data_IF_121341190853
#
_entry.id   IF_121341190853
#
_cell.length_a   1.000
_cell.length_b   1.000
_cell.length_c   1.000
_cell.angle_alpha   90.00
_cell.angle_beta   90.00
_cell.angle_gamma   90.00
#
_symmetry.space_group_name_H-M   'P 1'
#
loop_
_entity.id
_entity.type
_entity.pdbx_description
1 polymer ?
#
# COMPACT_ATOMS: atom_id res chain seq x y z
N UNK A 1 -0.29 79.33 19.43
CA UNK A 1 -0.94 78.58 20.16
C UNK A 1 -0.25 77.30 20.81
N UNK A 2 -1.09 76.77 21.48
CA UNK A 2 -0.81 75.51 21.73
C UNK A 2 -0.94 74.43 20.51
N UNK A 3 0.39 73.80 19.86
CA UNK A 3 0.43 73.31 18.55
C UNK A 3 -0.23 71.64 19.13
N UNK A 4 -1.79 71.76 18.66
CA UNK A 4 -2.62 70.36 19.31
C UNK A 4 -2.51 69.43 18.58
N UNK A 5 -1.51 69.10 17.54
CA UNK A 5 -0.59 67.67 17.30
C UNK A 5 0.67 67.73 17.64
N UNK A 6 1.50 68.23 17.75
CA UNK A 6 2.98 68.21 18.38
C UNK A 6 3.42 68.02 17.23
N UNK A 7 3.30 67.88 15.82
CA UNK A 7 4.37 68.20 14.84
C UNK A 7 5.00 69.56 14.70
N UNK A 8 6.15 69.43 14.96
CA UNK A 8 6.87 71.03 14.45
C UNK A 8 7.19 71.07 13.16
N UNK A 9 6.37 71.46 12.50
CA UNK A 9 5.92 71.76 10.64
C UNK A 9 5.50 73.21 11.09
N UNK A 10 4.73 73.40 12.07
CA UNK A 10 4.01 75.21 12.25
C UNK A 10 5.25 76.38 12.43
N UNK A 11 5.75 77.21 11.47
CA UNK A 11 6.05 78.68 11.95
C UNK A 11 4.81 79.49 12.48
N UNK A 12 5.85 80.88 12.99
CA UNK A 12 5.01 82.16 14.14
C UNK A 12 5.04 83.16 12.59
N UNK A 13 3.88 83.10 11.66
CA UNK A 13 3.66 83.97 11.14
C UNK A 13 2.78 85.34 11.53
N UNK A 14 2.33 86.29 10.74
CA UNK A 14 1.51 87.22 11.07
C UNK A 14 0.03 87.12 10.70
N UNK A 15 -0.83 87.91 11.73
CA UNK A 15 -2.23 87.61 10.83
C UNK A 15 -2.89 88.32 10.45
N UNK A 16 -4.15 88.68 9.62
CA UNK A 16 -3.61 90.02 8.75
C UNK A 16 -4.50 91.14 10.37
N UNK A 17 -4.61 91.42 11.21
CA UNK A 17 -4.83 92.24 11.96
C UNK A 17 -3.88 92.49 13.01
N UNK A 18 -2.36 92.47 12.43
CA UNK A 18 -1.13 92.51 13.29
C UNK A 18 -0.47 91.97 14.02
N UNK A 19 -1.72 90.48 14.77
CA UNK A 19 -1.07 90.05 15.24
C UNK A 19 -0.04 89.10 14.80
N UNK A 20 0.13 87.58 15.63
CA UNK A 20 0.64 86.31 15.57
C UNK A 20 0.45 85.43 15.42
N UNK A 21 0.35 84.35 14.07
CA UNK A 21 -0.75 82.87 14.42
C UNK A 21 0.10 81.96 14.24
N UNK A 22 -0.03 81.40 14.36
CA UNK A 22 0.57 79.81 14.03
C UNK A 22 -0.23 79.74 12.63
N UNK A 23 1.18 79.44 11.68
CA UNK A 23 0.70 78.81 10.40
C UNK A 23 0.11 77.41 9.91
N UNK A 24 0.70 76.71 11.45
CA UNK A 24 0.17 75.15 11.26
C UNK A 24 -1.60 74.88 10.72
N UNK A 25 -1.73 74.64 10.52
CA UNK A 25 -3.04 73.92 9.53
C UNK A 25 -3.63 72.79 9.45
N UNK A 26 -1.96 71.53 10.03
CA UNK A 26 -2.70 69.80 9.72
C UNK A 26 -2.92 69.73 10.72
N UNK A 27 -3.09 68.56 11.13
CA UNK A 27 -3.92 67.51 11.94
C UNK A 27 -3.38 66.18 12.24
N UNK A 28 -2.84 65.94 13.66
CA UNK A 28 -2.45 64.47 14.12
C UNK A 28 -3.42 63.72 13.26
N UNK A 29 -2.85 62.29 12.00
CA UNK A 29 -3.29 61.51 11.66
C UNK A 29 -3.44 60.47 12.87
N UNK A 30 -4.19 59.32 12.03
CA UNK A 30 -3.83 58.09 12.71
C UNK A 30 -2.66 57.29 12.63
N UNK A 31 -1.77 57.25 13.14
CA UNK A 31 -0.19 56.65 13.55
C UNK A 31 -0.44 55.33 12.66
N UNK A 32 0.48 54.92 10.99
CA UNK A 32 1.10 54.29 10.22
C UNK A 32 2.05 53.61 10.86
N UNK A 33 1.88 52.49 10.47
CA UNK A 33 3.34 51.81 10.87
C UNK A 33 4.61 51.78 9.38
N UNK A 34 5.14 52.97 9.25
CA UNK A 34 5.74 53.62 7.93
C UNK A 34 7.05 54.30 8.14
N UNK A 35 7.30 53.86 9.22
CA UNK A 35 8.79 54.44 10.03
C UNK A 35 9.07 55.83 10.11
N UNK A 36 7.87 56.86 9.86
CA UNK A 36 7.57 58.19 10.58
C UNK A 36 6.42 58.17 11.42
N UNK A 37 6.80 59.66 12.41
CA UNK A 37 5.47 59.69 13.10
C UNK A 37 4.56 60.71 13.04
N UNK A 38 3.39 59.73 12.74
CA UNK A 38 2.46 59.98 11.78
C UNK A 38 1.13 61.09 12.54
N UNK A 39 1.14 60.78 14.11
CA UNK A 39 0.19 61.32 14.99
C UNK A 39 1.15 61.88 15.89
N UNK A 40 2.72 62.34 15.83
CA UNK A 40 3.33 63.14 16.48
C UNK A 40 3.38 62.78 18.00
N UNK A 41 2.81 61.60 18.41
CA UNK A 41 2.89 61.31 20.06
C UNK A 41 4.11 60.31 19.92
N UNK A 42 4.90 60.41 21.17
CA UNK A 42 5.64 59.25 21.72
C UNK A 42 6.75 59.01 20.89
N UNK A 43 6.52 59.05 19.47
CA UNK A 43 8.03 58.59 18.64
C UNK A 43 7.18 58.06 17.36
N UNK A 44 8.21 57.25 16.50
CA UNK A 44 7.86 56.69 15.09
C UNK A 44 7.32 55.83 15.39
N UNK A 45 6.30 55.30 15.17
CA UNK A 45 5.55 54.26 14.78
C UNK A 45 5.07 53.33 16.66
N UNK A 46 5.40 54.45 17.14
CA UNK A 46 5.24 54.21 18.73
C UNK A 46 3.80 52.95 19.36
N UNK A 47 2.51 53.29 18.22
CA UNK A 47 1.59 53.06 19.02
C UNK A 47 1.56 51.24 18.34
N UNK A 48 3.00 50.78 17.73
CA UNK A 48 2.65 49.44 17.65
C UNK A 48 3.97 48.65 18.18
N UNK A 49 3.42 47.73 18.48
CA UNK A 49 4.85 46.65 19.61
C UNK A 49 6.23 46.25 18.91
N UNK A 50 6.59 46.87 17.86
CA UNK A 50 7.50 47.02 17.15
C UNK A 50 8.91 46.09 18.43
N UNK A 51 9.36 45.06 18.00
CA UNK A 51 10.89 44.54 18.31
C UNK A 51 10.06 43.47 19.73
N UNK A 52 8.99 43.79 19.58
CA UNK A 52 8.43 42.47 20.77
C UNK A 52 8.23 41.33 20.25
N UNK A 53 8.71 40.12 21.25
CA UNK A 53 8.70 38.99 19.91
C UNK A 53 7.56 38.31 19.60
N UNK A 54 7.26 37.53 18.51
CA UNK A 54 6.80 36.85 17.60
C UNK A 54 6.71 35.37 17.90
N UNK A 55 5.85 34.69 17.76
CA UNK A 55 6.28 33.10 16.93
C UNK A 55 5.47 32.85 15.90
N UNK A 56 5.37 32.14 14.91
CA UNK A 56 4.63 31.87 13.72
C UNK A 56 5.11 30.26 13.27
N UNK A 57 3.79 29.55 12.82
CA UNK A 57 3.98 28.43 12.45
C UNK A 57 3.54 27.43 14.08
N UNK A 58 3.15 26.05 13.67
CA UNK A 58 2.65 25.62 14.60
C UNK A 58 3.83 24.18 14.43
N UNK A 59 3.98 23.15 15.94
CA UNK A 59 4.66 21.85 15.83
C UNK A 59 6.39 22.28 15.77
N UNK A 60 6.89 21.89 14.95
CA UNK A 60 8.19 21.83 13.87
C UNK A 60 8.34 23.15 12.90
N UNK A 61 7.54 23.70 12.66
CA UNK A 61 7.66 24.42 11.94
C UNK A 61 7.59 26.17 12.33
N UNK A 62 7.56 26.04 14.17
CA UNK A 62 7.79 27.10 15.11
C UNK A 62 8.67 27.82 14.69
N UNK A 63 8.80 29.13 14.23
CA UNK A 63 9.86 30.65 14.49
C UNK A 63 9.51 31.57 15.18
N UNK A 64 10.62 31.67 16.02
CA UNK A 64 10.54 32.97 16.73
C UNK A 64 11.37 33.94 16.13
N UNK A 65 10.51 35.23 16.12
CA UNK A 65 11.55 36.32 15.45
C UNK A 65 11.07 37.41 16.34
N UNK A 66 10.58 39.19 15.65
CA UNK A 66 10.76 40.19 16.24
C UNK A 66 9.46 40.84 15.25
N UNK A 67 8.33 41.06 16.12
CA UNK A 67 7.03 42.62 15.11
C UNK A 67 7.63 43.26 14.41
N UNK A 68 7.73 43.37 13.03
CA UNK A 68 8.43 44.63 12.35
C UNK A 68 6.77 45.05 11.50
N UNK A 69 6.73 46.51 11.01
CA UNK A 69 6.11 46.91 10.19
C UNK A 69 5.39 45.87 9.08
N UNK A 70 4.53 45.92 8.64
CA UNK A 70 3.83 44.80 7.55
C UNK A 70 3.75 45.92 6.46
N UNK A 71 4.17 45.08 4.93
CA UNK A 71 3.76 45.79 3.91
C UNK A 71 2.81 46.55 3.57
N UNK A 72 1.17 46.62 3.99
CA UNK A 72 0.64 47.58 4.48
C UNK A 72 0.87 48.78 5.19
N UNK A 73 1.62 48.77 5.67
CA UNK A 73 1.86 50.32 6.57
C UNK A 73 0.64 50.36 8.01
N UNK A 74 -0.48 49.38 8.01
CA UNK A 74 -1.50 49.60 8.64
C UNK A 74 -1.59 48.65 9.96
N UNK A 75 -0.25 47.86 10.27
CA UNK A 75 -0.34 47.05 11.29
C UNK A 75 1.62 46.38 11.40
N UNK A 76 1.79 45.06 12.39
CA UNK A 76 2.66 44.59 12.53
C UNK A 76 2.50 43.27 11.93
N UNK A 77 3.55 42.38 11.54
CA UNK A 77 3.81 41.38 10.96
C UNK A 77 5.24 40.73 11.45
N UNK A 78 5.41 39.44 11.61
CA UNK A 78 6.68 39.06 12.49
C UNK A 78 7.85 39.02 11.10
N UNK A 79 9.10 39.18 11.82
CA UNK A 79 10.21 39.15 11.12
C UNK A 79 10.93 37.81 10.35
N UNK A 80 10.20 36.85 10.24
CA UNK A 80 10.26 35.63 10.16
C UNK A 80 8.99 35.06 9.71
N UNK A 81 8.87 34.06 8.87
CA UNK A 81 7.91 33.03 8.23
C UNK A 81 7.67 31.94 8.63
N UNK A 82 6.91 30.78 9.06
CA UNK A 82 6.48 29.59 9.66
C UNK A 82 7.64 29.04 8.49
N UNK A 83 8.03 27.75 9.31
CA UNK A 83 8.96 26.85 8.83
C UNK A 83 7.87 25.49 7.50
N UNK A 84 8.45 25.07 6.32
CA UNK A 84 7.82 24.54 5.86
C UNK A 84 7.40 23.25 6.33
N UNK A 85 6.18 22.61 6.15
CA UNK A 85 5.02 21.62 6.59
C UNK A 85 6.21 21.05 5.71
N UNK A 86 6.21 19.52 6.53
CA UNK A 86 6.99 18.17 6.13
C UNK A 86 5.93 17.20 6.00
N UNK A 87 5.90 15.69 5.44
CA UNK A 87 5.11 14.74 5.97
C UNK A 87 5.59 14.03 7.43
N UNK A 88 4.43 14.28 7.81
CA UNK A 88 3.63 13.90 9.43
C UNK A 88 4.38 12.38 9.46
N UNK A 89 4.75 11.87 10.49
CA UNK A 89 5.24 10.68 10.81
C UNK A 89 4.73 9.70 12.61
N UNK A 90 3.62 9.27 12.42
CA UNK A 90 2.92 8.64 13.38
C UNK A 90 3.54 8.85 14.75
N UNK A 91 2.91 9.00 15.59
CA UNK A 91 3.40 8.72 17.00
C UNK A 91 4.62 9.04 17.79
N UNK A 92 5.44 9.63 16.83
CA UNK A 92 6.33 10.77 16.91
C UNK A 92 6.80 11.61 18.19
N UNK A 93 5.20 12.21 18.34
CA UNK A 93 4.74 13.22 19.29
C UNK A 93 5.77 14.56 18.42
N UNK A 94 5.92 14.51 16.74
CA UNK A 94 6.76 15.87 16.63
C UNK A 94 5.23 15.52 15.36
N UNK A 95 4.99 17.23 15.34
CA UNK A 95 3.93 17.82 14.08
C UNK A 95 4.90 18.03 13.42
N UNK A 96 4.98 17.61 12.19
CA UNK A 96 5.76 17.76 11.41
C UNK A 96 5.21 18.54 9.89
N UNK A 97 3.67 18.39 9.92
CA UNK A 97 3.06 18.86 8.41
C UNK A 97 2.27 20.08 9.20
N UNK A 98 2.94 20.86 10.32
CA UNK A 98 2.13 21.63 11.22
C UNK A 98 0.40 22.10 10.93
N UNK A 99 0.01 20.80 11.86
CA UNK A 99 -1.45 21.06 12.15
C UNK A 99 -1.88 20.99 13.08
N UNK A 100 -0.85 20.90 13.81
CA UNK A 100 -1.23 21.01 15.60
C UNK A 100 -2.01 19.48 15.60
N UNK A 101 -1.34 18.32 15.15
CA UNK A 101 -1.93 16.82 15.39
C UNK A 101 -0.42 15.36 14.90
N UNK A 102 -0.58 15.15 15.87
CA UNK A 102 0.49 13.64 16.02
C UNK A 102 -0.57 12.37 15.52
N UNK A 103 -0.97 11.89 14.40
CA UNK A 103 -1.83 11.09 14.23
C UNK A 103 -1.53 9.66 15.07
N UNK A 104 -1.86 8.62 15.32
CA UNK A 104 -1.88 7.51 15.58
C UNK A 104 -2.01 6.68 15.15
N UNK A 105 -0.88 5.73 14.71
CA UNK A 105 0.19 4.67 13.98
C UNK A 105 -0.89 4.15 13.78
N UNK A 106 -1.14 3.56 12.54
CA UNK A 106 -2.00 2.07 12.19
C UNK A 106 -1.59 0.73 12.96
N UNK A 107 -2.14 0.08 13.52
CA UNK A 107 -1.95 -1.27 14.59
C UNK A 107 -0.86 -2.10 13.90
N UNK A 108 -0.36 -2.59 12.92
CA UNK A 108 0.24 -2.99 12.40
C UNK A 108 1.49 -2.12 11.40
N UNK A 109 1.80 -1.16 11.98
CA UNK A 109 2.60 -0.03 11.54
C UNK A 109 4.25 -0.43 11.68
N UNK A 110 4.12 -1.42 13.01
CA UNK A 110 4.92 -2.16 13.01
C UNK A 110 5.60 -3.62 13.04
N UNK A 111 6.46 -4.63 13.42
CA UNK A 111 6.67 -5.76 12.97
C UNK A 111 5.79 -6.28 14.20
N UNK A 112 6.07 -5.58 15.41
CA UNK A 112 5.37 -6.31 16.87
C UNK A 112 3.86 -6.22 16.60
N UNK A 113 3.73 -5.04 15.99
CA UNK A 113 2.10 -5.00 15.58
C UNK A 113 1.41 -5.69 14.64
N UNK A 114 1.71 -6.69 13.72
CA UNK A 114 1.63 -7.30 12.76
C UNK A 114 0.47 -8.05 13.13
N UNK A 115 -0.91 -7.74 11.75
CA UNK A 115 -2.28 -8.22 12.24
C UNK A 115 -1.95 -10.02 11.55
N UNK A 116 -3.11 -10.95 11.93
CA UNK A 116 -2.96 -11.93 12.17
C UNK A 116 -3.56 -12.02 10.95
N UNK A 117 -3.48 -12.66 9.98
CA UNK A 117 -3.97 -12.89 8.45
C UNK A 117 -4.22 -14.30 8.02
N UNK A 118 -3.51 -15.29 9.50
CA UNK A 118 -3.92 -16.84 9.02
C UNK A 118 -5.38 -17.38 8.75
N UNK A 119 -6.35 -16.82 8.55
CA UNK A 119 -8.07 -17.22 8.18
C UNK A 119 -7.66 -16.99 6.96
N UNK A 120 -7.00 -15.83 6.50
CA UNK A 120 -7.37 -15.52 5.05
C UNK A 120 -8.51 -14.24 5.40
N UNK A 121 -8.78 -13.19 3.95
CA UNK A 121 -9.45 -12.12 3.94
C UNK A 121 -9.17 -10.89 3.34
N UNK A 122 -9.64 -10.02 3.65
CA UNK A 122 -9.42 -8.59 2.70
C UNK A 122 -9.35 -7.83 3.98
N UNK A 123 -8.22 -6.75 3.92
CA UNK A 123 -7.49 -6.17 5.15
C UNK A 123 -6.97 -4.85 4.34
N UNK A 124 -7.57 -4.12 5.04
CA UNK A 124 -7.48 -2.49 4.33
C UNK A 124 -7.03 -1.58 4.89
N UNK A 125 -5.39 -0.81 5.09
CA UNK A 125 -5.16 0.04 6.59
C UNK A 125 -4.67 1.53 5.15
N UNK A 126 -4.91 2.04 6.39
CA UNK A 126 -4.19 3.70 5.92
C UNK A 126 -2.75 3.75 6.37
N UNK A 127 -2.33 4.12 5.56
CA UNK A 127 -0.59 4.27 5.18
C UNK A 127 -0.34 5.92 5.36
N UNK A 128 -1.13 6.70 5.84
CA UNK A 128 -0.86 7.94 6.01
C UNK A 128 -0.46 8.07 7.60
N UNK A 129 0.73 8.78 7.29
CA UNK A 129 1.28 9.15 8.64
C UNK A 129 2.16 7.88 9.07
N UNK A 130 1.93 6.63 7.77
CA UNK A 130 2.94 4.97 8.86
C UNK A 130 4.27 5.15 8.87
N UNK A 131 4.93 4.51 9.71
CA UNK A 131 6.80 4.39 9.31
C UNK A 131 7.04 3.67 7.90
N UNK A 132 8.25 3.82 7.76
CA UNK A 132 9.08 2.97 6.80
C UNK A 132 9.66 1.94 7.52
N UNK A 133 9.19 1.48 7.95
CA UNK A 133 10.57 0.52 9.03
C UNK A 133 10.77 -0.80 8.64
N UNK A 134 10.14 -1.70 7.35
CA UNK A 134 10.42 -2.27 6.58
C UNK A 134 11.62 -2.43 6.14
N UNK A 135 12.87 -2.50 6.94
CA UNK A 135 14.24 -2.64 6.61
C UNK A 135 15.36 -3.67 7.37
N UNK A 136 15.95 -4.80 6.74
CA UNK A 136 16.91 -5.04 7.22
C UNK A 136 18.13 -5.12 6.03
N UNK A 137 18.39 -4.35 6.05
CA UNK A 137 19.82 -3.91 5.36
C UNK A 137 20.61 -5.16 4.69
N UNK A 138 20.43 -5.96 4.71
CA UNK A 138 21.45 -7.48 4.96
C UNK A 138 21.19 -8.67 3.61
N UNK A 139 21.05 -8.22 3.06
CA UNK A 139 20.10 -9.28 2.16
C UNK A 139 19.21 -8.54 0.52
N UNK A 140 20.28 -8.15 -0.68
CA UNK A 140 20.41 -7.63 -1.63
C UNK A 140 19.74 -8.52 -2.75
N UNK A 141 19.26 -10.22 -2.32
CA UNK A 141 19.39 -10.89 -3.14
C UNK A 141 17.71 -11.41 -3.89
N UNK A 142 17.08 -10.76 -2.90
CA UNK A 142 15.77 -11.15 -3.52
C UNK A 142 14.29 -10.13 -3.03
N UNK A 143 14.71 -9.09 -3.86
CA UNK A 143 14.19 -7.83 -4.02
C UNK A 143 13.37 -7.64 -5.14
N UNK A 144 12.23 -7.36 -5.41
CA UNK A 144 11.22 -7.49 -6.46
C UNK A 144 11.11 -5.43 -6.25
N UNK A 145 11.81 -4.60 -5.45
CA UNK A 145 11.95 -3.52 -5.16
C UNK A 145 12.88 -2.35 -4.45
N UNK A 146 12.66 -1.40 -4.34
CA UNK A 146 13.82 -0.50 -3.91
C UNK A 146 13.73 -0.83 -2.65
N UNK A 147 14.37 0.36 -1.97
CA UNK A 147 14.11 0.55 -0.05
C UNK A 147 12.85 0.55 0.19
N UNK A 148 11.98 0.78 -0.08
CA UNK A 148 10.59 0.97 -0.28
C UNK A 148 10.11 2.60 0.26
N UNK A 149 8.74 2.66 1.04
CA UNK A 149 8.24 3.63 1.69
C UNK A 149 7.58 3.28 2.87
N UNK A 150 6.56 4.02 3.36
CA UNK A 150 5.50 3.54 4.20
C UNK A 150 5.29 2.01 3.98
N UNK A 151 5.22 1.18 5.41
CA UNK A 151 4.95 -0.27 4.95
C UNK A 151 3.84 -0.89 6.67
N UNK A 152 3.45 -1.89 6.20
CA UNK A 152 2.61 -2.45 7.11
C UNK A 152 2.96 -3.53 7.48
N UNK A 153 2.71 -4.31 8.29
CA UNK A 153 3.33 -5.68 8.72
C UNK A 153 1.83 -6.83 9.12
N UNK A 154 2.08 -7.79 8.03
CA UNK A 154 0.80 -9.01 8.15
C UNK A 154 1.76 -10.33 8.97
N UNK A 155 1.16 -11.26 9.61
CA UNK A 155 1.69 -12.62 10.27
C UNK A 155 0.37 -13.85 9.71
N UNK A 156 1.29 -14.45 9.29
CA UNK A 156 0.26 -15.86 9.10
C UNK A 156 0.75 -17.10 9.86
N UNK A 157 0.06 -18.07 10.10
CA UNK A 157 0.54 -19.39 10.25
C UNK A 157 -0.33 -20.54 9.68
N UNK A 158 0.54 -21.25 8.69
CA UNK A 158 -0.08 -22.29 8.31
C UNK A 158 -0.08 -24.17 8.67
N UNK A 159 -0.61 -24.68 9.12
CA UNK A 159 -0.75 -25.52 9.67
C UNK A 159 -0.37 -27.32 8.76
N UNK A 160 -0.44 -26.96 7.21
CA UNK A 160 0.42 -27.72 6.51
C UNK A 160 1.02 -27.29 5.63
N UNK A 161 1.59 -27.89 4.47
CA UNK A 161 2.05 -26.73 3.46
C UNK A 161 0.70 -26.71 2.25
N UNK A 162 1.19 -25.40 1.80
CA UNK A 162 -0.32 -25.12 1.14
C UNK A 162 0.00 -23.82 0.17
N UNK A 163 -0.29 -23.59 -0.47
CA UNK A 163 0.04 -22.31 -1.84
C UNK A 163 -1.38 -21.52 -0.81
N UNK A 164 -0.36 -20.40 -0.89
CA UNK A 164 -1.18 -19.11 -0.37
C UNK A 164 -1.12 -17.91 -2.27
N UNK A 165 -2.13 -17.10 -1.83
CA UNK A 165 -2.16 -15.80 -2.70
C UNK A 165 -2.41 -14.49 -1.96
N UNK A 166 -1.68 -13.69 -2.60
CA UNK A 166 -1.86 -12.95 -2.01
C UNK A 166 -1.88 -11.45 -3.18
N UNK A 167 -2.66 -10.58 -3.41
CA UNK A 167 -2.63 -9.37 -4.06
C UNK A 167 -2.97 -8.14 -3.33
N UNK A 168 -3.07 -6.98 -4.14
CA UNK A 168 -3.03 -5.62 -3.55
C UNK A 168 -4.17 -4.59 -4.52
N UNK A 169 -4.72 -5.27 -5.39
CA UNK A 169 -5.63 -4.66 -6.29
C UNK A 169 -6.70 -3.88 -5.46
N UNK A 170 -6.89 -2.29 -5.71
CA UNK A 170 -7.27 -1.40 -4.95
C UNK A 170 -6.68 -0.42 -4.12
N UNK A 171 -5.32 -1.12 -4.24
CA UNK A 171 -4.06 -0.03 -3.26
C UNK A 171 -4.51 1.33 -4.05
N UNK A 172 -3.95 2.42 -3.34
CA UNK A 172 -3.90 3.50 -4.16
C UNK A 172 -2.36 4.22 -4.17
N UNK A 173 -1.67 3.52 -3.95
CA UNK A 173 -0.31 3.34 -4.36
C UNK A 173 0.76 2.35 -4.96
N UNK A 174 1.68 3.01 -5.60
CA UNK A 174 2.63 1.60 -6.38
C UNK A 174 2.95 0.90 -5.16
N UNK A 175 2.44 -0.27 -5.24
CA UNK A 175 3.05 -1.70 -3.97
C UNK A 175 3.30 -2.59 -4.31
N UNK A 176 4.55 -3.06 -3.44
CA UNK A 176 5.36 -4.12 -3.26
C UNK A 176 4.65 -5.22 -2.27
N UNK A 177 4.79 -6.35 -2.30
CA UNK A 177 4.41 -7.65 -1.64
C UNK A 177 5.58 -8.27 -1.00
N UNK A 178 6.13 -8.41 0.01
CA UNK A 178 7.17 -9.55 0.33
C UNK A 178 6.69 -10.73 1.71
N UNK A 179 7.18 -11.84 0.92
CA UNK A 179 6.91 -12.86 2.54
C UNK A 179 8.43 -13.53 2.78
N UNK A 180 8.48 -13.57 4.24
CA UNK A 180 9.27 -13.96 4.42
C UNK A 180 9.25 -15.10 5.98
N UNK A 181 9.92 -16.41 6.03
CA UNK A 181 9.74 -17.31 6.73
C UNK A 181 9.89 -16.33 7.66
N UNK A 182 9.08 -17.02 9.73
CA UNK A 182 9.39 -16.30 10.76
C UNK A 182 8.21 -15.95 11.18
N UNK A 183 8.05 -15.09 12.43
CA UNK A 183 7.45 -14.53 13.00
C UNK A 183 7.65 -13.20 11.91
N UNK A 184 6.79 -11.92 12.38
CA UNK A 184 7.46 -10.41 11.41
C UNK A 184 8.56 -9.51 12.51
N UNK A 185 8.36 -9.89 14.60
CA UNK A 185 9.36 -9.50 14.95
C UNK A 185 11.03 -10.98 14.71
N UNK A 186 10.97 -11.65 13.90
CA UNK A 186 11.92 -12.41 13.70
C UNK A 186 11.74 -12.88 12.14
N UNK A 187 12.05 -11.91 11.24
CA UNK A 187 12.06 -12.30 9.42
C UNK A 187 13.35 -13.60 9.64
N UNK A 188 13.03 -14.20 8.85
CA UNK A 188 13.82 -15.03 8.05
C UNK A 188 14.09 -14.97 6.38
N UNK A 189 14.17 -16.17 5.61
CA UNK A 189 14.63 -15.56 4.20
C UNK A 189 13.47 -15.36 3.69
N UNK A 190 13.80 -14.54 2.52
CA UNK A 190 12.38 -14.09 1.30
C UNK A 190 11.98 -15.75 0.83
N UNK A 191 10.86 -15.58 0.59
CA UNK A 191 9.56 -16.32 0.01
C UNK A 191 9.28 -16.77 -1.12
N UNK A 192 8.62 -15.38 -1.33
CA UNK A 192 8.04 -14.48 -2.12
C UNK A 192 8.15 -13.39 -2.54
N UNK A 193 7.85 -12.79 -3.83
CA UNK A 193 7.90 -10.99 -3.57
C UNK A 193 7.80 -10.81 -4.77
N UNK A 194 6.32 -9.77 -4.75
CA UNK A 194 5.31 -9.62 -5.79
C UNK A 194 5.77 -7.95 -6.24
N UNK A 195 5.59 -7.28 -7.27
CA UNK A 195 5.71 -6.28 -7.72
C UNK A 195 5.09 -5.81 -9.10
N UNK A 196 4.61 -4.78 -9.77
CA UNK A 196 3.91 -4.70 -10.64
C UNK A 196 2.98 -6.10 -11.46
N UNK A 197 2.15 -6.12 -11.02
CA UNK A 197 1.10 -7.43 -11.83
C UNK A 197 -0.03 -6.52 -12.61
N UNK A 198 -0.77 -7.70 -13.47
CA UNK A 198 -1.97 -7.21 -14.54
C UNK A 198 -1.58 -6.00 -15.18
N UNK A 199 -0.49 -6.08 -15.81
CA UNK A 199 -0.21 -4.27 -16.21
C UNK A 199 -1.00 -3.41 -15.48
N UNK A 200 -0.58 -3.31 -14.03
CA UNK A 200 -0.63 -1.86 -13.31
C UNK A 200 0.32 -1.92 -12.26
N UNK A 201 0.32 -0.85 -11.23
CA UNK A 201 1.14 -0.72 -10.19
C UNK A 201 0.75 -1.58 -9.01
N UNK A 202 -0.04 -2.71 -9.19
CA UNK A 202 -0.37 -3.47 -7.65
C UNK A 202 0.54 -4.86 -7.99
N UNK A 203 0.59 -5.00 -6.54
CA UNK A 203 1.29 -6.58 -6.59
C UNK A 203 0.56 -7.51 -6.55
N UNK A 204 0.60 -8.55 -7.00
CA UNK A 204 -0.25 -10.30 -7.05
C UNK A 204 0.68 -11.16 -6.75
N UNK A 205 1.09 -12.10 -6.55
CA UNK A 205 1.64 -13.54 -5.93
C UNK A 205 1.28 -14.51 -6.07
N UNK A 206 1.55 -16.12 -5.88
CA UNK A 206 1.44 -17.13 -5.31
C UNK A 206 2.40 -17.69 -4.60
N UNK A 207 2.78 -18.52 -3.78
CA UNK A 207 4.09 -19.34 -3.34
C UNK A 207 3.65 -20.62 -2.33
N UNK A 208 4.43 -21.43 -2.90
CA UNK A 208 3.78 -22.90 -2.11
C UNK A 208 4.95 -22.73 -1.07
N UNK A 209 3.91 -23.02 0.16
CA UNK A 209 4.68 -23.49 1.97
C UNK A 209 4.50 -23.92 2.42
N UNK A 210 5.68 -24.81 3.32
CA UNK A 210 5.22 -25.24 4.10
C UNK A 210 4.68 -25.26 5.52
N UNK A 211 4.45 -25.94 6.83
CA UNK A 211 3.98 -25.91 7.26
C UNK A 211 4.58 -24.75 8.57
N UNK A 212 4.39 -23.78 8.91
CA UNK A 212 4.80 -22.64 9.83
C UNK A 212 4.74 -21.45 10.08
N UNK A 213 4.87 -20.33 10.32
CA UNK A 213 4.67 -18.99 10.82
C UNK A 213 5.49 -18.13 9.67
N UNK A 214 4.86 -17.32 9.13
CA UNK A 214 5.17 -16.23 7.98
C UNK A 214 5.10 -15.06 8.49
N UNK A 215 5.72 -14.08 7.55
CA UNK A 215 5.48 -12.49 7.68
C UNK A 215 5.53 -12.24 6.35
N UNK A 216 4.25 -11.47 6.15
CA UNK A 216 4.14 -10.45 5.06
C UNK A 216 3.72 -9.00 5.28
N UNK A 217 4.85 -8.44 4.45
CA UNK A 217 5.12 -7.03 4.23
C UNK A 217 4.39 -6.60 3.18
N UNK A 218 3.20 -5.57 3.07
CA UNK A 218 3.06 -4.49 2.16
C UNK A 218 3.75 -3.21 2.11
N UNK A 219 4.06 -2.57 1.16
CA UNK A 219 5.01 -1.50 1.11
C UNK A 219 4.79 -0.70 0.21
N UNK A 220 5.32 0.92 0.10
CA UNK A 220 4.97 1.60 -1.08
C UNK A 220 6.72 1.46 -2.06
N UNK A 221 6.25 1.43 -3.41
CA UNK A 221 7.62 0.92 -3.86
C UNK A 221 8.75 2.14 -3.92
N UNK A 222 7.95 3.54 -3.88
CA UNK A 222 9.12 4.99 -3.76
C UNK A 222 8.62 5.31 -2.29
N UNK A 223 9.93 5.55 -1.68
CA UNK A 223 9.92 6.02 -0.53
C UNK A 223 9.79 7.50 -0.37
N UNK A 224 9.58 8.27 -1.58
CA UNK A 224 8.80 9.85 -1.42
C UNK A 224 7.24 9.65 -1.60
N UNK A 225 6.68 8.55 -1.57
CA UNK A 225 5.27 9.04 -1.10
C UNK A 225 5.18 8.14 0.19
N UNK A 226 4.16 9.20 0.81
CA UNK A 226 4.01 9.69 2.04
C UNK A 226 2.06 9.21 2.68
N UNK A 227 0.96 8.78 1.80
CA UNK A 227 0.33 8.50 2.06
C UNK A 227 -0.35 8.02 1.29
N UNK A 228 -1.55 6.87 1.55
CA UNK A 228 -2.03 5.88 0.39
C UNK A 228 -2.73 4.87 1.34
N UNK A 229 -4.10 4.70 1.12
CA UNK A 229 -4.69 3.31 1.58
C UNK A 229 -3.92 1.92 0.85
N UNK A 230 -3.55 0.75 1.76
CA UNK A 230 -3.45 -0.80 1.35
C UNK A 230 -5.01 -1.19 1.37
N UNK A 231 -4.79 -2.06 0.03
CA UNK A 231 -5.91 -3.00 0.10
C UNK A 231 -5.23 -4.71 0.23
N UNK A 232 -4.73 -5.62 0.79
CA UNK A 232 -4.54 -6.71 1.12
C UNK A 232 -5.40 -8.07 0.63
N UNK A 233 -5.88 -8.74 -0.57
CA UNK A 233 -6.39 -9.87 -0.35
C UNK A 233 -5.20 -10.81 0.12
N UNK A 234 -5.27 -11.16 1.02
CA UNK A 234 -4.53 -12.58 1.07
C UNK A 234 -5.51 -13.87 1.43
N UNK A 235 -5.84 -15.10 0.55
CA UNK A 235 -6.20 -16.13 0.18
C UNK A 235 -5.85 -17.53 1.23
N UNK A 236 -6.01 -18.60 1.07
CA UNK A 236 -5.64 -20.00 1.21
C UNK A 236 -5.53 -20.82 0.23
N UNK A 237 -4.82 -21.60 -0.23
CA UNK A 237 -5.15 -22.44 -1.43
C UNK A 237 -5.60 -23.87 -0.57
N UNK A 238 -5.52 -24.03 0.56
CA UNK A 238 -5.69 -25.22 0.79
C UNK A 238 -5.03 -26.55 0.93
N UNK A 239 -4.11 -26.63 -0.32
CA UNK A 239 -3.10 -27.80 -0.30
C UNK A 239 -1.54 -27.09 -1.28
N UNK A 240 -0.68 -28.07 -0.90
CA UNK A 240 0.48 -27.68 -1.68
C UNK A 240 0.35 -28.12 -3.20
N UNK A 241 0.88 -27.35 -4.61
CA UNK A 241 0.84 -27.13 -5.58
C UNK A 241 1.73 -26.66 -6.32
N UNK A 242 1.57 -26.66 -7.50
CA UNK A 242 3.41 -26.37 -8.57
C UNK A 242 2.34 -25.04 -9.10
N UNK A 243 3.12 -23.87 -8.50
CA UNK A 243 2.34 -22.99 -9.64
C UNK A 243 2.89 -22.44 -11.17
N UNK A 244 1.86 -22.34 -11.84
CA UNK A 244 2.30 -22.28 -13.41
C UNK A 244 3.24 -21.04 -13.91
N UNK A 245 4.22 -21.30 -14.53
CA UNK A 245 5.09 -19.80 -14.90
C UNK A 245 4.42 -19.38 -16.04
N UNK A 246 3.56 -19.92 -16.65
CA UNK A 246 3.45 -18.98 -18.38
C UNK A 246 1.65 -19.43 -18.49
N UNK A 247 1.25 -18.34 -19.21
CA UNK A 247 -0.12 -18.16 -20.19
C UNK A 247 -0.36 -19.68 -20.97
N UNK A 248 0.69 -20.14 -21.17
CA UNK A 248 0.28 -21.62 -21.46
C UNK A 248 1.45 -22.47 -21.66
N UNK A 249 1.42 -23.87 -21.81
CA UNK A 249 2.51 -24.63 -21.59
C UNK A 249 2.50 -26.21 -21.16
N UNK A 250 3.32 -26.98 -21.17
CA UNK A 250 3.18 -28.44 -20.59
C UNK A 250 4.13 -28.51 -19.51
N UNK A 251 3.27 -29.14 -18.83
CA UNK A 251 3.91 -29.94 -17.25
C UNK A 251 4.20 -31.70 -17.07
N UNK A 252 5.07 -32.26 -17.15
CA UNK A 252 5.08 -33.86 -16.40
C UNK A 252 5.20 -33.71 -15.29
N UNK A 253 4.46 -34.60 -14.95
CA UNK A 253 4.05 -34.88 -13.51
C UNK A 253 3.81 -36.76 -13.24
N UNK A 254 3.89 -36.44 -12.11
CA UNK A 254 3.00 -38.05 -11.31
C UNK A 254 2.30 -38.06 -10.00
N UNK A 255 1.19 -38.59 -10.40
CA UNK A 255 0.44 -38.58 -9.05
C UNK A 255 0.96 -40.12 -8.23
N UNK A 256 1.65 -40.71 -8.24
CA UNK A 256 2.21 -42.14 -7.66
C UNK A 256 2.89 -41.98 -6.70
N UNK A 257 2.59 -41.97 -5.37
CA UNK A 257 3.08 -41.70 -4.05
C UNK A 257 1.94 -40.25 -4.05
N UNK A 258 1.63 -39.73 -4.27
CA UNK A 258 1.09 -39.00 -3.67
C UNK A 258 -0.06 -38.97 -2.60
N UNK A 259 -0.48 -38.27 -1.91
CA UNK A 259 -2.26 -38.12 -1.44
C UNK A 259 -3.41 -37.52 -1.86
N UNK A 260 -4.39 -37.99 -1.95
CA UNK A 260 -5.58 -37.52 -2.03
C UNK A 260 -6.26 -36.23 -1.36
N UNK A 261 -5.63 -35.58 -2.05
CA UNK A 261 -6.35 -34.30 -0.78
C UNK A 261 -7.82 -33.62 -1.66
N UNK A 262 -8.40 -33.95 -2.57
CA UNK A 262 -9.58 -33.91 -3.39
C UNK A 262 -10.32 -34.55 -3.45
N UNK A 263 -11.90 -34.70 -4.21
CA UNK A 263 -12.70 -35.34 -5.11
C UNK A 263 -13.09 -34.48 -6.01
N UNK A 264 -12.55 -35.04 -7.24
CA UNK A 264 -13.66 -34.14 -8.26
C UNK A 264 -14.85 -34.66 -8.70
N UNK A 265 -16.16 -33.90 -8.84
CA UNK A 265 -17.19 -33.61 -9.10
C UNK A 265 -17.66 -34.86 -10.07
N UNK A 266 -17.17 -35.23 -11.12
CA UNK A 266 -17.32 -36.15 -12.07
C UNK A 266 -16.67 -37.80 -11.76
N UNK A 267 -16.04 -37.93 -10.50
CA UNK A 267 -15.60 -38.87 -10.16
C UNK A 267 -16.29 -39.60 -8.86
N UNK A 268 -16.77 -40.98 -8.66
CA UNK A 268 -17.64 -41.89 -7.76
C UNK A 268 -16.25 -42.16 -6.51
N UNK A 269 -14.78 -42.00 -6.91
CA UNK A 269 -14.14 -42.39 -6.38
C UNK A 269 -12.98 -41.70 -5.58
N UNK A 270 -12.92 -42.02 -4.36
CA UNK A 270 -12.22 -40.53 -3.27
C UNK A 270 -10.80 -40.73 -2.77
N UNK A 271 -10.43 -42.07 -3.25
CA UNK A 271 -8.84 -42.39 -2.76
C UNK A 271 -7.81 -42.20 -3.75
N UNK A 272 -7.82 -42.25 -5.12
CA UNK A 272 -6.68 -41.93 -5.84
C UNK A 272 -6.26 -40.82 -5.55
N UNK A 273 -4.50 -40.76 -5.97
CA UNK A 273 -4.08 -39.53 -4.96
C UNK A 273 -4.13 -38.75 -6.98
N UNK A 274 -3.86 -37.65 -5.89
CA UNK A 274 -4.08 -36.18 -6.92
C UNK A 274 -2.70 -35.08 -6.95
N UNK A 275 -2.54 -34.43 -7.62
CA UNK A 275 -1.71 -33.40 -7.68
C UNK A 275 -2.34 -32.07 -8.66
N UNK A 276 -2.14 -30.90 -7.92
CA UNK A 276 -2.74 -29.70 -8.31
C UNK A 276 -1.55 -28.74 -8.97
N UNK A 277 -1.80 -27.80 -9.95
CA UNK A 277 -1.14 -26.76 -10.57
C UNK A 277 -2.15 -25.72 -10.16
N UNK A 278 -1.41 -24.31 -9.86
CA UNK A 278 -1.74 -23.49 -9.74
C UNK A 278 -1.34 -22.13 -10.53
N UNK A 279 -2.56 -21.28 -11.04
CA UNK A 279 -2.16 -20.04 -11.95
C UNK A 279 -3.17 -18.86 -11.36
N UNK A 280 -2.80 -17.31 -11.55
CA UNK A 280 -3.06 -16.07 -11.73
C UNK A 280 -3.82 -16.16 -12.47
N UNK A 281 -4.85 -15.46 -12.34
CA UNK A 281 -5.93 -14.21 -13.26
C UNK A 281 -5.81 -13.09 -12.77
N UNK A 282 -6.16 -12.07 -13.55
CA UNK A 282 -6.25 -10.40 -13.21
C UNK A 282 -7.25 -10.08 -12.94
N UNK A 283 -7.54 -8.65 -12.65
CA UNK A 283 -8.84 -7.92 -12.47
C UNK A 283 -9.44 -7.69 -13.55
N UNK A 284 -10.53 -7.28 -13.69
CA UNK A 284 -11.34 -7.22 -15.10
C UNK A 284 -10.80 -7.64 -16.52
N UNK A 285 -10.11 -8.86 -16.26
CA UNK A 285 -9.62 -10.04 -17.54
C UNK A 285 -10.31 -11.14 -16.93
N UNK A 286 -10.94 -11.66 -18.33
CA UNK A 286 -12.11 -12.85 -18.62
C UNK A 286 -11.01 -13.50 -19.25
N UNK A 287 -10.28 -14.94 -19.24
CA UNK A 287 -9.70 -15.60 -19.20
C UNK A 287 -10.59 -16.60 -20.12
N UNK A 288 -9.92 -17.51 -20.71
CA UNK A 288 -10.15 -18.55 -21.66
C UNK A 288 -9.29 -19.82 -21.39
N UNK A 289 -9.69 -20.87 -20.60
CA UNK A 289 -9.08 -21.61 -19.90
C UNK A 289 -9.31 -22.83 -20.35
N UNK A 290 -8.20 -24.03 -20.90
CA UNK A 290 -8.31 -25.19 -21.29
C UNK A 290 -7.28 -25.87 -20.21
N UNK A 291 -7.71 -27.45 -20.38
CA UNK A 291 -6.35 -27.81 -19.92
C UNK A 291 -6.98 -29.54 -20.71
N UNK A 292 -5.55 -30.50 -20.70
CA UNK A 292 -5.31 -31.75 -21.14
C UNK A 292 -4.22 -32.43 -21.04
N UNK A 293 -4.54 -33.77 -20.69
CA UNK A 293 -3.75 -34.46 -20.37
C UNK A 293 -3.46 -36.20 -21.31
N UNK A 294 -4.67 -35.89 -22.51
CA UNK A 294 -4.45 -37.10 -23.50
C UNK A 294 -3.25 -36.90 -24.17
N UNK A 295 -1.96 -36.89 -24.03
CA UNK A 295 -1.05 -37.09 -24.57
C UNK A 295 0.51 -37.10 -23.57
N UNK A 296 0.45 -38.00 -23.21
CA UNK A 296 1.60 -38.74 -22.31
C UNK A 296 1.20 -39.42 -20.91
N UNK A 297 -0.21 -40.06 -20.84
CA UNK A 297 -0.32 -39.96 -19.96
C UNK A 297 -0.65 -41.68 -19.76
N UNK A 298 -0.26 -42.09 -17.92
CA UNK A 298 -0.09 -43.32 -18.27
C UNK A 298 -1.31 -44.46 -17.80
N UNK A 299 -2.49 -43.80 -17.31
CA UNK A 299 -3.65 -44.05 -16.74
C UNK A 299 -5.21 -43.36 -16.78
N UNK A 300 -5.51 -43.89 -16.44
CA UNK A 300 -7.15 -43.15 -16.01
C UNK A 300 -7.12 -42.06 -15.74
N UNK A 301 -7.27 -40.83 -16.19
CA UNK A 301 -7.22 -39.71 -16.02
C UNK A 301 -8.40 -38.85 -15.32
N UNK A 302 -8.45 -38.31 -14.25
CA UNK A 302 -9.61 -36.78 -14.03
C UNK A 302 -8.97 -35.77 -13.87
N UNK A 303 -9.91 -34.46 -14.59
CA UNK A 303 -8.90 -33.70 -14.58
C UNK A 303 -10.06 -32.30 -14.11
N UNK A 304 -10.08 -31.47 -13.29
CA UNK A 304 -10.75 -30.60 -12.53
C UNK A 304 -10.18 -29.00 -12.84
N UNK A 305 -10.89 -28.24 -12.44
CA UNK A 305 -10.80 -26.90 -12.66
C UNK A 305 -11.57 -26.28 -11.38
N UNK A 306 -10.58 -25.40 -10.70
CA UNK A 306 -11.26 -25.08 -9.10
C UNK A 306 -10.31 -23.39 -9.22
N UNK A 307 -11.52 -22.22 -8.50
CA UNK A 307 -10.91 -21.10 -8.77
C UNK A 307 -11.08 -20.87 -6.63
N UNK A 308 -9.85 -19.82 -6.45
CA UNK A 308 -9.79 -19.62 -4.96
C UNK A 308 -8.99 -20.42 -4.21
N UNK A 309 -9.84 -21.56 -3.71
CA UNK A 309 -9.29 -23.09 -3.12
C UNK A 309 -9.31 -23.40 -3.75
N UNK A 310 -8.24 -24.52 -4.02
CA UNK A 310 -7.91 -26.05 -4.71
C UNK A 310 -9.04 -26.66 -3.83
N UNK A 311 -9.90 -26.45 -2.54
CA UNK A 311 -10.81 -27.30 -2.27
C UNK A 311 -12.35 -26.87 -2.08
N UNK A 312 -12.33 -25.71 -3.45
CA UNK A 312 -13.32 -25.59 -3.56
C UNK A 312 -14.39 -26.29 -4.54
N UNK A 313 -15.63 -26.32 -4.83
CA UNK A 313 -16.53 -26.87 -6.03
C UNK A 313 -15.13 -26.49 -7.62
N UNK A 314 -16.02 -27.66 -8.57
CA UNK A 314 -15.15 -27.56 -9.38
C UNK A 314 -16.12 -26.79 -10.31
N UNK A 315 -15.15 -25.98 -11.05
CA UNK A 315 -15.67 -24.61 -12.11
C UNK A 315 -16.20 -26.03 -13.51
N UNK A 316 -15.72 -27.21 -13.71
CA UNK A 316 -15.08 -28.38 -14.64
C UNK A 316 -14.68 -29.00 -13.97
N UNK A 317 -15.26 -30.53 -14.44
CA UNK A 317 -14.50 -31.74 -14.44
C UNK A 317 -14.61 -32.64 -15.69
N UNK A 318 -13.80 -33.20 -15.82
CA UNK A 318 -13.71 -34.44 -17.32
C UNK A 318 -12.83 -35.54 -16.43
N UNK A 319 -13.83 -36.53 -16.80
CA UNK A 319 -13.17 -37.72 -16.82
C UNK A 319 -13.62 -38.42 -18.14
N UNK A 320 -12.90 -39.08 -19.08
CA UNK A 320 -12.81 -39.61 -20.12
C UNK A 320 -13.33 -38.28 -21.52
N UNK A 321 -12.68 -37.67 -21.61
CA UNK A 321 -12.65 -36.72 -22.98
C UNK A 321 -12.63 -37.61 -24.54
N UNK A 322 -14.00 -38.24 -24.98
CA UNK A 322 -14.35 -38.85 -26.23
C UNK A 322 -13.34 -38.55 -27.73
N UNK A 323 -12.24 -37.45 -27.57
CA UNK A 323 -11.96 -37.14 -28.69
C UNK A 323 -10.16 -37.51 -28.55
N UNK A 324 -10.19 -38.04 -26.99
CA UNK A 324 -8.50 -38.60 -26.35
C UNK A 324 -8.64 -40.65 -26.39
N UNK A 325 -7.19 -40.62 -26.37
CA UNK A 325 -6.89 -42.07 -26.15
C UNK A 325 -7.94 -42.61 -24.93
N UNK A 326 -7.45 -44.11 -24.57
CA UNK A 326 -8.30 -44.72 -23.49
C UNK A 326 -8.00 -44.52 -22.29
N UNK A 327 -8.95 -43.34 -21.84
CA UNK A 327 -9.54 -42.72 -20.76
C UNK A 327 -8.38 -41.77 -20.38
N UNK A 328 -8.35 -40.47 -20.99
CA UNK A 328 -7.51 -39.29 -20.76
C UNK A 328 -8.83 -38.16 -20.67
N UNK A 329 -8.35 -36.92 -19.88
CA UNK A 329 -8.68 -35.97 -19.74
C UNK A 329 -8.42 -34.45 -20.31
N UNK A 330 -9.76 -33.74 -21.39
CA UNK A 330 -9.43 -32.72 -21.23
C UNK A 330 -11.07 -31.93 -21.11
N UNK A 331 -10.44 -30.12 -21.00
CA UNK A 331 -11.78 -29.15 -20.97
C UNK A 331 -11.34 -28.23 -21.81
N UNK A 332 -12.12 -27.26 -22.55
CA UNK A 332 -11.39 -26.33 -23.10
C UNK A 332 -12.55 -24.94 -23.11
N UNK A 333 -11.94 -23.96 -23.43
CA UNK A 333 -13.07 -22.86 -23.70
C UNK A 333 -13.69 -22.37 -22.01
N UNK A 334 -12.82 -22.82 -20.68
CA UNK A 334 -14.22 -22.16 -19.73
C UNK A 334 -13.04 -20.94 -19.26
N UNK A 335 -14.25 -20.05 -18.86
CA UNK A 335 -14.09 -18.69 -18.64
C UNK A 335 -13.50 -18.72 -17.03
N UNK A 336 -12.76 -17.74 -16.49
CA UNK A 336 -12.31 -17.18 -15.36
C UNK A 336 -11.63 -15.48 -14.98
N UNK A 337 -12.93 -15.30 -14.31
CA UNK A 337 -13.19 -13.80 -14.23
C UNK A 337 -12.54 -12.76 -13.16
N UNK A 338 -11.60 -11.94 -13.37
CA UNK A 338 -11.22 -11.62 -11.81
C UNK A 338 -10.03 -11.42 -11.26
N UNK A 339 -9.55 -11.01 -10.08
CA UNK A 339 -8.37 -11.27 -9.14
C UNK A 339 -8.71 -12.38 -8.65
N UNK A 340 -7.50 -13.71 -8.69
CA UNK A 340 -7.80 -14.96 -8.01
C UNK A 340 -6.60 -15.92 -8.19
N UNK A 341 -6.42 -16.87 -7.62
CA UNK A 341 -6.07 -18.34 -7.52
C UNK A 341 -6.81 -19.36 -8.22
N UNK A 342 -6.27 -19.67 -8.73
CA UNK A 342 -7.19 -20.68 -10.28
C UNK A 342 -5.80 -22.32 -10.61
N UNK A 343 -6.92 -23.10 -10.07
CA UNK A 343 -5.94 -24.74 -10.36
C UNK A 343 -6.53 -25.58 -11.19
N UNK A 344 -5.67 -25.90 -11.60
CA UNK A 344 -5.90 -27.20 -11.99
C UNK A 344 -5.46 -28.58 -11.71
N UNK A 345 -6.40 -29.46 -10.97
CA UNK A 345 -6.32 -30.62 -10.52
C UNK A 345 -6.32 -32.08 -11.23
N UNK A 346 -5.05 -32.80 -11.10
CA UNK A 346 -4.85 -34.46 -12.28
C UNK A 346 -5.30 -34.82 -10.72
N UNK A 347 -6.16 -35.96 -11.16
CA UNK A 347 -6.65 -37.29 -10.37
C UNK A 347 -6.44 -38.34 -11.41
N UNK A 348 -6.85 -39.69 -10.69
CA UNK A 348 -7.03 -40.58 -11.19
C UNK A 348 -8.16 -41.38 -11.35
N UNK A 349 -9.17 -41.83 -12.45
CA UNK A 349 -10.41 -42.46 -12.13
C UNK A 349 -10.15 -43.98 -11.17
N UNK A 350 -9.40 -44.81 -11.65
CA UNK A 350 -9.90 -45.88 -11.19
C UNK A 350 -9.26 -46.16 -10.04
N UNK A 351 -9.82 -47.29 -9.18
CA UNK A 351 -9.09 -47.70 -8.06
C UNK A 351 -7.67 -48.97 -7.84
N UNK A 352 -6.47 -48.33 -7.22
CA UNK A 352 -5.42 -49.52 -6.87
C UNK A 352 -4.16 -48.63 -8.35
N UNK A 353 -3.65 -49.78 -9.13
CA UNK A 353 -2.43 -49.41 -9.82
C UNK A 353 -3.07 -48.58 -11.15
N UNK A 354 -4.47 -48.49 -11.32
CA UNK A 354 -4.67 -48.24 -13.02
C UNK A 354 -5.19 -46.38 -12.48
N UNK A 355 -5.30 -46.02 -11.05
CA UNK A 355 -5.52 -44.79 -10.62
C UNK A 355 -4.32 -43.62 -10.67
N UNK A 356 -3.48 -44.40 -11.19
CA UNK A 356 -2.18 -43.33 -10.60
C UNK A 356 -0.84 -43.65 -11.69
N UNK A 357 -0.27 -42.75 -11.99
CA UNK A 357 0.94 -42.58 -13.00
C UNK A 357 1.70 -41.54 -12.74
N UNK A 358 2.21 -41.75 -14.12
CA UNK A 358 3.36 -40.22 -14.98
C UNK A 358 2.24 -39.93 -15.93
N UNK A 359 2.39 -38.27 -16.04
CA UNK A 359 0.99 -37.71 -17.29
C UNK A 359 1.74 -36.42 -17.40
N UNK A 360 1.24 -35.69 -18.48
CA UNK A 360 1.71 -34.89 -19.27
C UNK A 360 0.32 -33.65 -19.37
N UNK A 361 0.15 -32.71 -18.42
CA UNK A 361 -0.76 -31.50 -18.33
C UNK A 361 -0.37 -30.61 -19.32
N UNK A 362 -0.98 -30.56 -20.19
CA UNK A 362 -1.20 -29.34 -20.97
C UNK A 362 -1.90 -28.64 -21.00
N UNK A 363 -1.32 -27.01 -21.18
CA UNK A 363 -2.78 -26.15 -20.45
C UNK A 363 -2.43 -24.40 -21.59
N UNK A 364 -3.78 -24.21 -21.45
CA UNK A 364 -3.82 -22.78 -22.18
C UNK A 364 -4.73 -21.59 -21.03
N UNK A 365 -4.16 -20.67 -21.11
CA UNK A 365 -4.59 -19.82 -20.23
C UNK A 365 -4.49 -18.14 -21.18
N UNK A 366 -5.39 -17.69 -21.83
CA UNK A 366 -5.68 -16.74 -22.90
C UNK A 366 -6.51 -15.68 -22.68
#
# INVERSE_FOLDING_TARGET
GVDGDACNEGIVVCDGGGGTMCSDATASTTELCNGVDDDCRNGIDDSFPLGQGCTVGLGQCARSGMLMCNGAQTGTQCSVTAGAAVAETCGNVVDEDCNGIDPSCPTNDRAAGAIDISSGGNFTVDLVAAHDDNWAASSPALDCGDQGGRDVFYQFTLPAEEVVYFDTFGSTFDSVVRVFDGACTAIGATRACGDDACAQTRSQGAVDLAAGTYCLVVDQFDGNVTSGTTTLAFRRGGRAGTVLPSTSGSVSGTTTGKTNLSTASCEANTTPPDLAYAFLSCPSITYTVGANTCTGSSFDTVLSMRTGSALSSDIVCNDDFSGCGTFNSKFTGKAVTGASLQWFIVDGYTLGTGGHGSFTLTYTIQ
#
